data_IF_689672532539
#
_entry.id   IF_689672532539
#
_cell.length_a   1.000
_cell.length_b   1.000
_cell.length_c   1.000
_cell.angle_alpha   90.00
_cell.angle_beta   90.00
_cell.angle_gamma   90.00
#
_symmetry.space_group_name_H-M   'P 1'
#
loop_
_entity.id
_entity.type
_entity.pdbx_description
1 polymer ?
#
# COMPACT_ATOMS: atom_id res chain seq x y z
N UNK A 1 22.10 -24.22 19.17
CA UNK A 1 20.88 -23.23 19.18
C UNK A 1 20.14 -23.52 18.11
N UNK A 2 19.14 -24.15 17.80
CA UNK A 2 18.77 -24.51 16.84
C UNK A 2 17.91 -23.41 15.91
N UNK A 3 17.72 -22.74 15.05
CA UNK A 3 16.92 -21.54 14.86
C UNK A 3 15.94 -22.02 14.81
N UNK A 4 14.83 -21.45 15.30
CA UNK A 4 13.69 -21.61 15.00
C UNK A 4 12.96 -20.64 13.76
N UNK A 5 12.49 -21.66 12.40
CA UNK A 5 11.97 -21.27 11.82
C UNK A 5 10.30 -20.70 12.68
N UNK A 6 9.97 -19.65 12.57
CA UNK A 6 8.95 -18.71 12.67
C UNK A 6 8.04 -18.29 11.26
N UNK A 7 8.02 -19.02 10.19
CA UNK A 7 7.61 -18.67 9.22
C UNK A 7 6.09 -18.35 9.07
N UNK A 8 6.37 -16.73 9.42
CA UNK A 8 4.99 -16.15 9.30
C UNK A 8 4.64 -15.33 7.78
N UNK A 9 4.33 -16.65 7.44
CA UNK A 9 2.84 -15.46 5.85
C UNK A 9 2.27 -15.08 6.81
N UNK A 10 2.34 -13.90 6.91
CA UNK A 10 1.03 -12.87 6.80
C UNK A 10 0.47 -12.62 5.48
N UNK A 11 -0.11 -14.00 5.48
CA UNK A 11 -1.15 -13.70 4.44
C UNK A 11 -2.17 -12.60 5.02
N UNK A 12 -2.39 -11.57 4.54
CA UNK A 12 -3.08 -10.92 4.24
C UNK A 12 -4.80 -11.27 4.00
N UNK A 13 -5.30 -11.94 4.98
CA UNK A 13 -6.84 -12.06 5.27
C UNK A 13 -7.27 -11.46 4.22
N UNK A 14 -8.33 -11.39 3.24
CA UNK A 14 -9.12 -10.41 2.89
C UNK A 14 -10.47 -10.77 3.70
N UNK A 15 -10.45 -9.40 4.54
CA UNK A 15 -11.67 -9.15 5.72
C UNK A 15 -12.84 -9.21 5.11
N UNK A 16 -13.68 -9.98 5.40
CA UNK A 16 -14.65 -10.10 5.11
C UNK A 16 -15.54 -9.15 5.06
N UNK A 17 -15.77 -8.02 4.49
CA UNK A 17 -16.94 -6.82 4.71
C UNK A 17 -18.00 -7.34 4.39
N UNK A 18 -19.30 -7.02 5.30
CA UNK A 18 -20.40 -7.79 4.92
C UNK A 18 -21.21 -7.10 3.59
N UNK A 19 -21.72 -8.30 2.95
CA UNK A 19 -22.41 -7.67 1.87
C UNK A 19 -23.95 -7.37 2.44
N UNK A 20 -24.32 -5.95 2.43
CA UNK A 20 -25.40 -5.23 2.45
C UNK A 20 -25.28 -5.20 1.28
N UNK A 21 -26.06 -5.35 -0.27
CA UNK A 21 -26.57 -4.72 -1.21
C UNK A 21 -27.61 -4.06 -0.67
N UNK A 22 -27.33 -2.56 -0.73
CA UNK A 22 -28.69 -1.51 -1.06
C UNK A 22 -28.43 -0.65 -2.27
N UNK A 23 -29.21 -0.97 -3.22
CA UNK A 23 -29.38 -0.57 -4.34
C UNK A 23 -29.84 0.84 -4.74
N UNK A 24 -28.74 1.75 -4.56
CA UNK A 24 -28.79 3.23 -4.86
C UNK A 24 -27.77 3.67 -6.23
N UNK A 25 -27.73 3.31 -7.27
CA UNK A 25 -26.56 3.65 -7.89
C UNK A 25 -27.46 5.01 -8.86
N UNK A 26 -27.28 6.00 -8.07
CA UNK A 26 -27.53 6.78 -8.38
C UNK A 26 -26.25 7.55 -9.19
N UNK A 27 -26.46 7.70 -10.32
CA UNK A 27 -25.62 7.94 -11.50
C UNK A 27 -24.92 8.75 -10.91
N UNK A 28 -23.43 8.48 -10.46
CA UNK A 28 -21.96 9.49 -10.35
C UNK A 28 -21.77 10.83 -11.72
N UNK A 29 -22.47 10.71 -12.62
CA UNK A 29 -22.63 11.63 -13.71
C UNK A 29 -23.52 12.81 -13.13
N UNK A 30 -24.35 12.59 -12.30
CA UNK A 30 -24.79 14.21 -12.31
C UNK A 30 -24.57 15.03 -11.03
N UNK A 31 -23.67 14.53 -10.29
CA UNK A 31 -23.32 14.84 -9.24
C UNK A 31 -22.63 16.26 -9.90
N UNK A 32 -22.40 17.33 -9.22
CA UNK A 32 -21.69 18.18 -9.84
C UNK A 32 -20.28 18.06 -9.03
N UNK A 33 -19.12 18.50 -9.97
CA UNK A 33 -17.53 18.28 -9.14
C UNK A 33 -17.30 18.73 -7.97
N UNK A 34 -17.64 19.66 -7.48
CA UNK A 34 -17.77 19.78 -6.25
C UNK A 34 -18.38 18.90 -4.74
N UNK A 35 -19.52 18.34 -5.55
CA UNK A 35 -20.25 17.21 -4.42
C UNK A 35 -19.15 15.99 -4.56
N UNK A 36 -18.83 15.79 -6.05
CA UNK A 36 -18.34 14.53 -6.49
C UNK A 36 -16.41 14.29 -5.17
N UNK A 37 -16.11 15.07 -5.61
CA UNK A 37 -14.98 16.03 -4.66
C UNK A 37 -14.75 15.85 -3.06
N UNK A 38 -16.10 15.92 -2.01
CA UNK A 38 -16.55 15.73 -0.77
C UNK A 38 -17.10 14.43 0.05
N UNK A 39 -17.30 13.30 -1.38
CA UNK A 39 -16.56 12.12 -1.37
C UNK A 39 -15.44 11.27 -0.98
N UNK A 40 -14.38 12.03 -1.58
CA UNK A 40 -13.08 11.02 -1.79
C UNK A 40 -12.82 11.03 -0.23
N UNK A 41 -12.60 10.34 0.36
CA UNK A 41 -11.35 9.91 1.43
C UNK A 41 -10.43 9.69 1.48
N UNK A 42 -9.40 10.79 1.34
CA UNK A 42 -7.92 10.57 1.43
C UNK A 42 -7.55 9.18 1.90
N UNK A 43 -7.12 8.12 1.58
CA UNK A 43 -6.03 6.69 2.47
C UNK A 43 -4.86 7.77 2.95
N UNK A 44 -4.26 7.86 4.20
CA UNK A 44 -3.67 8.17 4.53
C UNK A 44 -2.45 7.07 4.39
N UNK A 45 -1.20 6.89 4.65
CA UNK A 45 0.04 5.84 4.17
C UNK A 45 1.31 6.35 3.95
N UNK A 46 2.36 4.94 3.69
CA UNK A 46 3.47 5.22 3.77
C UNK A 46 3.98 5.12 2.19
N UNK A 47 4.62 5.70 1.53
CA UNK A 47 5.54 5.93 -0.03
C UNK A 47 6.89 5.43 0.37
N UNK A 48 6.61 4.29 -0.42
CA UNK A 48 8.28 4.43 -0.40
C UNK A 48 8.68 4.62 -1.70
N UNK A 49 9.56 5.42 -1.82
CA UNK A 49 10.41 5.95 -3.13
C UNK A 49 11.37 4.62 -3.52
N UNK A 50 11.77 4.15 -2.97
CA UNK A 50 12.87 2.83 -3.75
C UNK A 50 11.76 1.90 -4.42
N UNK A 51 10.99 1.67 -3.53
CA UNK A 51 9.86 0.17 -4.37
C UNK A 51 9.05 1.29 -5.09
N UNK A 52 9.07 2.67 -5.03
CA UNK A 52 7.79 3.07 -5.97
C UNK A 52 6.44 2.68 -5.58
N UNK A 53 6.10 2.46 -4.19
CA UNK A 53 5.12 1.96 -4.01
C UNK A 53 4.08 2.29 -2.34
N UNK A 54 2.88 2.49 -2.80
CA UNK A 54 2.02 3.13 -1.72
C UNK A 54 1.90 1.95 -0.42
N UNK A 55 2.06 1.88 0.78
CA UNK A 55 1.22 1.06 2.02
C UNK A 55 0.42 2.03 3.17
N UNK A 56 -0.96 0.62 2.90
CA UNK A 56 -1.77 1.43 4.06
C UNK A 56 -0.72 1.20 5.40
N UNK A 57 -1.19 2.67 6.35
CA UNK A 57 -0.67 2.07 7.37
C UNK A 57 0.48 3.46 7.51
N UNK A 58 0.87 4.16 8.70
CA UNK A 58 1.59 5.15 8.42
C UNK A 58 3.18 4.70 8.63
N UNK A 59 3.51 4.98 10.35
CA UNK A 59 4.88 4.43 10.51
C UNK A 59 5.08 3.04 11.02
N UNK A 60 3.74 1.95 11.31
CA UNK A 60 4.65 0.13 11.33
C UNK A 60 4.26 -0.06 9.93
N UNK A 61 3.70 0.64 8.76
CA UNK A 61 3.98 0.26 7.26
C UNK A 61 5.22 0.71 6.98
N UNK A 62 5.77 1.56 6.69
CA UNK A 62 7.26 2.27 6.94
C UNK A 62 8.39 1.01 7.69
N UNK A 63 8.38 0.96 9.47
CA UNK A 63 9.35 -0.11 9.73
C UNK A 63 9.27 -1.09 8.93
N UNK A 64 7.64 -2.23 8.88
CA UNK A 64 8.00 -3.56 8.53
C UNK A 64 7.99 -3.20 7.28
N UNK A 65 7.85 -2.26 6.00
CA UNK A 65 8.32 -2.32 4.65
C UNK A 65 10.00 -2.32 4.78
N UNK A 66 10.64 -1.22 5.40
CA UNK A 66 12.28 -1.39 5.26
C UNK A 66 13.04 -2.07 5.50
N UNK A 67 12.59 -2.72 6.39
CA UNK A 67 13.02 -4.21 6.78
C UNK A 67 13.35 -5.14 6.21
N UNK A 68 12.30 -5.70 5.32
CA UNK A 68 12.19 -6.42 4.22
C UNK A 68 13.76 -6.56 3.40
N UNK A 69 13.85 -7.60 3.18
CA UNK A 69 15.19 -8.06 1.76
C UNK A 69 14.60 -7.49 0.95
N UNK A 70 13.59 -7.69 -0.08
CA UNK A 70 12.85 -7.28 -1.44
C UNK A 70 13.21 -5.29 -0.70
N UNK A 71 13.19 -4.80 -0.26
CA UNK A 71 13.54 -3.74 0.03
C UNK A 71 15.17 -3.40 -0.40
N UNK A 72 15.84 -3.98 0.52
CA UNK A 72 17.35 -4.15 0.20
C UNK A 72 17.70 -4.14 -1.26
N UNK A 73 17.05 -4.99 -1.83
CA UNK A 73 17.08 -5.79 -3.24
C UNK A 73 16.84 -4.31 -4.28
N UNK A 74 15.81 -3.86 -4.35
CA UNK A 74 15.18 -2.76 -4.96
C UNK A 74 16.08 -1.47 -4.68
N UNK A 75 17.23 -1.57 -3.35
CA UNK A 75 17.33 -0.35 -2.88
C UNK A 75 19.10 -0.71 -4.10
N UNK A 76 19.79 -1.67 -3.95
CA UNK A 76 20.88 -2.15 -4.78
C UNK A 76 20.19 -2.05 -6.17
N UNK A 77 19.12 -2.19 -6.73
CA UNK A 77 19.10 -1.68 -8.44
C UNK A 77 18.91 -0.52 -8.84
N UNK A 78 18.15 0.32 -7.53
CA UNK A 78 17.90 1.77 -7.88
C UNK A 78 19.12 2.70 -7.52
N UNK A 79 20.58 2.30 -6.77
CA UNK A 79 21.45 3.10 -6.87
C UNK A 79 22.12 2.31 -8.01
N UNK A 80 21.98 1.22 -8.78
CA UNK A 80 22.74 1.23 -9.88
C UNK A 80 22.15 1.84 -11.03
N UNK A 81 20.91 1.96 -10.96
CA UNK A 81 20.13 2.37 -12.25
C UNK A 81 20.86 3.84 -11.90
N UNK A 82 20.49 4.80 -10.79
CA UNK A 82 20.82 6.11 -10.59
C UNK A 82 22.54 6.42 -11.14
N UNK A 83 23.46 5.48 -10.68
CA UNK A 83 24.86 5.52 -10.94
C UNK A 83 25.22 5.38 -12.37
N UNK A 84 24.20 4.42 -13.04
CA UNK A 84 24.18 4.13 -14.97
C UNK A 84 23.36 5.92 -15.80
N UNK A 85 22.98 6.19 -15.31
CA UNK A 85 22.09 6.96 -16.13
C UNK A 85 23.07 8.56 -15.06
N UNK A 86 23.65 8.65 -14.54
CA UNK A 86 24.95 9.72 -14.58
C UNK A 86 25.69 10.35 -15.40
#
# INVERSE_FOLDING_TARGET
IPVKSDEQVSESKPGSVPTAESSDSLALSALTPSLVLTFLVPKTGFFCKVCNRFFSGAKEAEINHCKTIKHYENLQVSNTVTVYIV
#
